data_IF_308520307783
#
_entry.id   IF_308520307783
#
_cell.length_a   1.000
_cell.length_b   1.000
_cell.length_c   1.000
_cell.angle_alpha   90.00
_cell.angle_beta   90.00
_cell.angle_gamma   90.00
#
_symmetry.space_group_name_H-M   'P 1'
#
loop_
_entity.id
_entity.type
_entity.pdbx_description
1 polymer ?
#
# COMPACT_ATOMS: atom_id res chain seq x y z
N UNK A 1 -15.83 7.19 10.94
CA UNK A 1 -15.98 7.68 10.16
C UNK A 1 -14.50 7.08 9.35
N UNK A 2 -15.02 7.16 8.10
CA UNK A 2 -13.93 6.75 6.94
C UNK A 2 -13.11 7.09 6.75
N UNK A 3 -11.89 6.86 6.55
CA UNK A 3 -10.34 7.87 6.31
C UNK A 3 -10.62 7.01 4.43
N UNK A 4 -10.58 7.70 4.00
CA UNK A 4 -9.80 7.39 2.41
C UNK A 4 -8.21 7.31 2.61
N UNK A 5 -8.11 6.16 2.25
CA UNK A 5 -6.45 6.08 2.60
C UNK A 5 -5.74 6.48 1.01
N UNK A 6 -5.19 7.48 1.45
CA UNK A 6 -4.15 7.77 -0.40
C UNK A 6 -3.05 6.72 -0.56
N UNK A 7 -2.43 6.85 -1.37
CA UNK A 7 -1.38 6.09 -2.72
C UNK A 7 -0.18 6.22 -1.71
N UNK A 8 -0.10 7.44 -0.95
CA UNK A 8 1.08 8.08 -0.09
C UNK A 8 1.48 7.24 0.63
N UNK A 9 -0.13 7.42 1.49
CA UNK A 9 -0.07 7.06 2.71
C UNK A 9 0.13 5.83 3.12
N UNK A 10 -0.29 4.99 1.66
CA UNK A 10 -0.13 3.45 1.53
C UNK A 10 1.46 2.91 1.44
N UNK A 11 2.52 3.56 0.32
CA UNK A 11 3.97 3.94 -0.20
C UNK A 11 4.29 4.03 1.89
N UNK A 12 4.18 5.15 2.43
CA UNK A 12 4.85 5.49 3.77
C UNK A 12 4.49 4.17 4.41
N UNK A 13 3.10 3.70 4.76
CA UNK A 13 3.12 2.65 5.13
C UNK A 13 3.86 1.33 5.38
N UNK A 14 3.98 0.57 3.80
CA UNK A 14 4.73 -0.35 3.40
C UNK A 14 6.61 0.14 3.79
N UNK A 15 6.69 1.42 3.49
CA UNK A 15 8.14 1.79 3.84
C UNK A 15 8.55 1.97 5.20
N UNK A 16 7.65 1.97 6.34
CA UNK A 16 7.76 2.12 7.86
C UNK A 16 7.58 0.72 8.01
N UNK A 17 6.92 0.02 7.24
CA UNK A 17 6.85 -1.39 7.73
C UNK A 17 8.55 -2.49 7.50
N UNK A 18 8.87 -1.49 5.95
CA UNK A 18 10.17 -2.44 5.94
C UNK A 18 11.22 -2.18 6.89
N UNK A 19 11.24 -0.37 7.47
CA UNK A 19 12.29 -0.41 8.00
C UNK A 19 12.64 -0.81 9.65
N UNK A 20 10.90 -0.66 10.31
CA UNK A 20 10.42 -0.89 11.59
C UNK A 20 9.93 -2.39 11.74
N UNK A 21 10.03 -2.89 10.90
CA UNK A 21 8.88 -4.50 10.90
C UNK A 21 7.32 -4.15 11.40
N UNK A 22 6.63 -5.31 11.67
CA UNK A 22 5.56 -4.71 12.47
C UNK A 22 5.81 -4.69 13.58
N UNK A 23 6.29 -3.41 13.80
CA UNK A 23 5.88 -2.88 15.26
C UNK A 23 5.04 -1.41 15.31
N UNK A 24 3.91 -1.88 14.93
CA UNK A 24 3.00 -0.86 14.90
C UNK A 24 2.81 0.22 16.11
N UNK A 25 2.85 -0.14 16.87
CA UNK A 25 2.96 1.23 18.12
C UNK A 25 3.95 2.43 17.92
N UNK A 26 5.26 1.63 17.48
CA UNK A 26 6.14 2.94 17.03
C UNK A 26 5.99 3.48 15.85
N UNK A 27 5.59 2.75 14.74
CA UNK A 27 5.30 3.44 13.23
C UNK A 27 4.19 4.45 13.56
N UNK A 28 2.88 4.09 14.55
CA UNK A 28 1.94 5.24 14.99
C UNK A 28 2.54 6.11 15.25
N UNK A 29 3.40 6.54 16.69
CA UNK A 29 3.72 7.24 17.47
C UNK A 29 4.83 7.88 16.80
N UNK A 30 5.67 7.64 15.91
CA UNK A 30 6.22 8.42 15.58
C UNK A 30 5.83 9.13 13.66
N UNK A 31 5.22 8.20 13.17
CA UNK A 31 4.96 8.56 11.85
C UNK A 31 3.36 9.09 11.56
N UNK A 32 2.60 7.87 12.21
CA UNK A 32 1.22 8.18 11.37
C UNK A 32 0.70 7.61 13.03
N UNK A 33 0.50 8.88 13.42
CA UNK A 33 -0.48 9.61 14.98
C UNK A 33 -1.76 9.70 14.44
N UNK A 34 -2.50 10.34 13.21
CA UNK A 34 -3.28 10.31 12.63
C UNK A 34 -3.87 9.19 12.63
N UNK A 35 -4.07 8.18 12.29
CA UNK A 35 -4.57 6.72 12.51
C UNK A 35 -4.12 5.61 13.41
N UNK A 36 -5.18 4.95 13.90
CA UNK A 36 -5.14 3.79 14.89
C UNK A 36 -4.60 2.71 14.69
N UNK A 37 -3.44 2.16 15.22
CA UNK A 37 -3.05 0.82 15.30
C UNK A 37 -3.66 -0.42 14.39
N UNK A 38 -5.05 -0.24 14.85
CA UNK A 38 -6.08 -0.84 14.18
C UNK A 38 -6.15 -0.55 12.66
N UNK A 39 -6.06 0.48 12.29
CA UNK A 39 -6.60 0.98 10.96
C UNK A 39 -5.22 0.41 9.90
N UNK A 40 -4.06 1.07 10.77
CA UNK A 40 -2.73 -0.05 9.95
C UNK A 40 -2.45 -0.80 9.61
N UNK A 41 -2.89 -1.77 10.64
CA UNK A 41 -2.86 -3.61 10.16
C UNK A 41 -4.21 -3.48 9.46
N UNK A 42 -5.08 -3.07 9.54
CA UNK A 42 -6.61 -3.49 8.25
C UNK A 42 -5.66 -3.07 6.85
N UNK A 43 -4.99 -1.89 7.02
CA UNK A 43 -4.91 -1.29 5.75
C UNK A 43 -3.69 -2.29 5.20
N UNK A 44 -2.90 -2.96 5.58
CA UNK A 44 -1.43 -3.66 5.36
C UNK A 44 -2.30 -4.44 5.13
N UNK A 45 -2.66 -5.40 5.95
CA UNK A 45 -3.48 -6.62 5.81
C UNK A 45 -4.44 -6.90 3.81
N UNK A 46 -5.00 -5.52 3.66
CA UNK A 46 -5.32 -5.21 2.47
C UNK A 46 -4.85 -5.18 1.48
N UNK A 47 -3.15 -4.41 1.88
CA UNK A 47 -2.68 -4.34 0.58
C UNK A 47 -1.63 -5.59 0.42
N UNK A 48 -1.40 -6.47 1.48
CA UNK A 48 -0.70 -7.93 1.05
C UNK A 48 -1.77 -8.92 0.58
N UNK A 49 -3.23 -8.95 0.63
CA UNK A 49 -4.21 -9.32 0.19
C UNK A 49 -4.41 -9.39 -1.23
N UNK A 50 -4.38 -7.69 -1.73
CA UNK A 50 -4.01 -7.00 -3.44
C UNK A 50 -2.71 -8.12 -3.55
N UNK A 51 -1.64 -7.76 -3.31
CA UNK A 51 -0.60 -8.14 -4.05
C UNK A 51 -0.05 -9.36 -3.85
N UNK A 52 -0.89 -10.65 -3.08
CA UNK A 52 -0.94 -12.12 -3.21
C UNK A 52 -2.23 -12.38 -3.87
N UNK A 53 -2.89 -11.11 -4.35
CA UNK A 53 -3.88 -11.86 -5.79
C UNK A 53 -3.39 -10.98 -6.97
N UNK A 54 -2.84 -10.09 -7.25
CA UNK A 54 -1.62 -9.91 -8.29
C UNK A 54 -0.68 -10.75 -9.02
N UNK A 55 -0.13 -11.53 -7.48
CA UNK A 55 1.38 -12.60 -7.37
C UNK A 55 0.15 -13.93 -8.21
N UNK A 56 -0.80 -14.15 -7.61
CA UNK A 56 -1.79 -15.58 -7.84
C UNK A 56 -2.51 -15.36 -9.08
N UNK A 57 -3.07 -13.90 -9.63
CA UNK A 57 -3.91 -14.20 -10.89
C UNK A 57 -3.47 -13.62 -11.81
N UNK A 58 -3.00 -14.18 -13.24
CA UNK A 58 -3.00 -13.64 -14.24
C UNK A 58 -4.24 -12.38 -14.52
N UNK A 59 -4.07 -10.99 -14.42
CA UNK A 59 -4.95 -10.05 -15.05
C UNK A 59 -6.21 -10.67 -15.17
N UNK A 60 -7.22 -10.00 -14.60
CA UNK A 60 -8.73 -10.31 -14.85
C UNK A 60 -9.41 -8.44 -14.83
N UNK A 61 -8.93 -8.29 -16.39
CA UNK A 61 -9.85 -7.05 -16.58
C UNK A 61 -10.46 -6.70 -15.46
N UNK A 62 -10.28 -5.41 -14.69
CA UNK A 62 -11.14 -4.14 -13.89
C UNK A 62 -11.82 -3.02 -15.05
N UNK A 63 -12.15 -3.54 -15.89
CA UNK A 63 -12.78 -2.25 -16.57
C UNK A 63 -14.17 -0.96 -16.06
N UNK A 64 -13.51 -0.03 -15.73
CA UNK A 64 -14.22 1.46 -15.02
C UNK A 64 -13.59 1.94 -14.14
N UNK A 65 -13.02 3.49 -15.02
CA UNK A 65 -13.87 3.89 -15.63
C UNK A 65 -13.11 5.26 -16.22
N UNK A 66 -12.90 5.73 -17.59
CA UNK A 66 -12.64 6.51 -18.61
C UNK A 66 -12.88 8.09 -18.23
N UNK A 67 -12.49 9.26 -18.11
CA UNK A 67 -12.66 10.63 -18.35
C UNK A 67 -12.00 10.81 -17.50
N UNK A 68 -11.53 12.26 -17.25
CA UNK A 68 -10.32 12.95 -18.16
C UNK A 68 -9.41 13.59 -17.06
N UNK A 69 -8.08 13.93 -17.37
CA UNK A 69 -7.32 14.30 -18.16
C UNK A 69 -5.84 13.68 -17.87
N UNK A 70 -5.25 13.70 -19.29
CA UNK A 70 -3.93 13.93 -19.90
C UNK A 70 -2.59 13.99 -18.28
N UNK A 71 -1.27 13.17 -18.30
CA UNK A 71 -0.04 13.38 -17.53
C UNK A 71 -0.47 12.81 -16.04
N UNK A 72 -1.70 12.05 -15.32
CA UNK A 72 -1.62 11.77 -14.41
C UNK A 72 -1.58 10.01 -13.88
N UNK A 73 -2.08 9.43 -15.12
CA UNK A 73 -1.59 8.32 -15.28
C UNK A 73 -0.15 7.41 -15.22
N UNK A 74 0.94 7.86 -15.34
CA UNK A 74 2.29 7.56 -15.57
C UNK A 74 3.12 7.75 -14.12
N UNK A 75 2.58 8.72 -13.23
CA UNK A 75 2.92 8.47 -11.64
C UNK A 75 2.42 7.36 -11.01
N UNK A 76 1.23 7.43 -11.14
CA UNK A 76 0.51 6.56 -10.10
C UNK A 76 0.77 4.95 -10.91
N UNK A 77 1.73 4.83 -11.64
CA UNK A 77 2.10 3.34 -12.18
C UNK A 77 3.69 3.34 -11.73
N UNK A 78 4.46 4.19 -11.64
CA UNK A 78 5.44 4.10 -11.04
C UNK A 78 5.94 4.14 -9.20
N UNK A 79 4.29 4.59 -8.90
CA UNK A 79 4.50 5.01 -7.46
C UNK A 79 3.90 3.25 -6.81
N UNK A 80 3.09 2.76 -7.79
CA UNK A 80 2.38 1.45 -7.51
C UNK A 80 3.60 0.54 -7.49
N UNK A 81 4.30 0.67 -8.50
CA UNK A 81 5.69 -0.42 -8.57
C UNK A 81 6.48 -0.44 -7.65
N UNK A 82 6.77 0.73 -6.92
CA UNK A 82 7.55 1.36 -5.89
C UNK A 82 7.12 0.14 -4.29
N UNK A 83 6.03 0.20 -4.49
CA UNK A 83 4.90 -0.52 -2.96
C UNK A 83 4.88 -1.98 -3.44
N UNK A 84 4.92 -2.58 -4.94
CA UNK A 84 4.91 -3.61 -5.10
C UNK A 84 6.39 -4.26 -4.63
N UNK A 85 7.45 -3.41 -4.65
CA UNK A 85 8.92 -3.77 -4.95
C UNK A 85 9.37 -3.67 -3.62
N UNK A 86 8.75 -2.79 -2.45
CA UNK A 86 9.09 -2.86 -1.18
C UNK A 86 8.26 -4.15 -0.16
N UNK A 87 7.23 -4.62 -0.63
CA UNK A 87 6.50 -5.54 -0.53
C UNK A 87 7.03 -6.92 -0.80
N UNK A 88 7.80 -6.72 -2.03
CA UNK A 88 8.27 -8.29 -2.60
C UNK A 88 9.45 -8.32 -1.59
N UNK A 89 10.46 -7.12 -1.37
CA UNK A 89 11.65 -6.93 -0.69
C UNK A 89 10.75 -7.88 1.10
N UNK A 90 10.24 -7.11 1.44
CA UNK A 90 9.71 -7.73 2.56
C UNK A 90 9.15 -9.15 3.15
N UNK A 91 8.62 -9.49 1.75
CA UNK A 91 7.71 -10.93 1.35
C UNK A 91 8.99 -12.07 1.30
N UNK A 92 9.67 -11.57 0.72
CA UNK A 92 11.32 -12.61 0.05
C UNK A 92 12.33 -12.78 1.30
N UNK A 93 11.94 -12.14 2.38
CA UNK A 93 13.26 -12.52 3.74
C UNK A 93 12.81 -13.29 4.63
N UNK A 94 11.64 -14.08 4.66
CA UNK A 94 11.16 -14.71 5.30
C UNK A 94 11.94 -16.43 5.11
#
# INVERSE_FOLDING_TARGET
MYHKWTREEEISLCRLIANYSTNWELINRQHLQQFNVLQLKNKYREIVSDFNLHNGKKPKKQERAKRENSSAGELTAQKEEEVYKVLRSLLTVQ
#
